data_IF_620170349320
#
_entry.id   IF_620170349320
#
_cell.length_a   1.000
_cell.length_b   1.000
_cell.length_c   1.000
_cell.angle_alpha   90.00
_cell.angle_beta   90.00
_cell.angle_gamma   90.00
#
_symmetry.space_group_name_H-M   'P 1'
#
loop_
_entity.id
_entity.type
_entity.pdbx_description
1 polymer ?
#
# COMPACT_ATOMS: atom_id res chain seq x y z
N UNK A 1 -16.68 16.53 2.76
CA UNK A 1 -17.10 15.38 3.19
C UNK A 1 -17.07 14.08 2.08
N UNK A 2 -17.82 14.54 1.20
CA UNK A 2 -17.87 12.82 0.44
C UNK A 2 -16.14 12.94 -0.06
N UNK A 3 -15.79 13.89 -0.84
CA UNK A 3 -14.21 13.89 -1.40
C UNK A 3 -13.19 13.54 -0.45
N UNK A 4 -13.38 13.67 0.80
CA UNK A 4 -12.26 13.32 1.92
C UNK A 4 -12.51 11.57 1.77
N UNK A 5 -14.02 11.60 2.12
CA UNK A 5 -14.25 10.18 2.60
C UNK A 5 -13.42 9.04 1.07
N UNK A 6 -13.80 9.52 -0.02
CA UNK A 6 -13.82 9.18 -1.30
C UNK A 6 -12.22 8.82 -1.32
N UNK A 7 -11.20 9.80 -0.88
CA UNK A 7 -9.74 9.81 -1.44
C UNK A 7 -9.37 8.76 0.29
N UNK A 8 -9.65 9.06 0.97
CA UNK A 8 -9.54 7.74 2.32
C UNK A 8 -9.75 6.57 2.08
N UNK A 9 -10.99 5.94 1.38
CA UNK A 9 -11.17 4.94 1.11
C UNK A 9 -10.34 4.44 0.05
N UNK A 10 -10.37 5.20 -0.96
CA UNK A 10 -8.96 4.57 -2.58
C UNK A 10 -7.63 4.33 -1.46
N UNK A 11 -6.95 5.17 -0.97
CA UNK A 11 -5.89 4.92 -0.25
C UNK A 11 -5.87 4.19 1.03
N UNK A 12 -6.92 3.78 1.41
CA UNK A 12 -6.92 2.85 2.68
C UNK A 12 -7.34 1.23 1.93
N UNK A 13 -7.87 1.13 0.92
CA UNK A 13 -8.04 -0.13 0.13
C UNK A 13 -6.40 0.08 -0.43
N UNK A 14 -6.04 0.81 -1.15
CA UNK A 14 -4.23 0.21 -1.32
C UNK A 14 -3.58 0.00 0.05
N UNK A 15 -3.42 0.63 0.80
CA UNK A 15 -2.56 0.83 2.05
C UNK A 15 -3.02 -0.65 2.95
N UNK A 16 -4.26 -0.89 2.85
CA UNK A 16 -4.70 -1.93 4.08
C UNK A 16 -4.64 -3.34 3.27
N UNK A 17 -5.88 -3.87 2.26
CA UNK A 17 -6.36 -4.36 1.49
C UNK A 17 -4.88 -5.22 0.68
N UNK A 18 -4.15 -4.26 -0.45
CA UNK A 18 -3.38 -4.32 -0.60
C UNK A 18 -1.68 -4.93 -0.54
N UNK A 19 -1.94 -4.51 1.19
CA UNK A 19 -0.98 -5.27 1.96
C UNK A 19 -0.80 -6.43 2.55
N UNK A 20 -2.09 -6.81 3.07
CA UNK A 20 -2.65 -7.93 3.43
C UNK A 20 -2.00 -9.44 2.09
N UNK A 21 -2.85 -8.34 0.35
CA UNK A 21 -2.58 -9.28 -0.66
C UNK A 21 -0.56 -9.92 -0.64
N UNK A 22 0.41 -8.47 -0.24
CA UNK A 22 1.12 -9.06 -0.52
C UNK A 22 2.01 -9.54 0.67
N UNK A 23 1.37 -9.99 2.02
CA UNK A 23 1.74 -10.39 3.22
C UNK A 23 1.44 -12.27 2.78
N UNK A 24 0.15 -11.93 2.32
CA UNK A 24 -0.76 -13.37 1.60
C UNK A 24 0.48 -14.35 0.75
N UNK A 25 0.79 -13.50 -0.32
CA UNK A 25 1.59 -13.89 -1.39
C UNK A 25 2.64 -13.80 -0.71
N UNK A 26 3.33 -13.62 0.36
CA UNK A 26 4.89 -14.09 0.86
C UNK A 26 4.91 -15.10 1.67
N UNK A 27 3.88 -15.79 2.42
CA UNK A 27 3.42 -16.73 3.19
C UNK A 27 3.16 -17.77 2.49
N UNK A 28 2.79 -17.44 1.14
CA UNK A 28 2.20 -18.75 0.65
C UNK A 28 3.34 -19.23 -0.37
N UNK A 29 4.65 -18.15 -0.72
CA UNK A 29 5.91 -18.30 -1.00
C UNK A 29 6.79 -19.18 -0.10
N UNK A 30 6.48 -19.11 1.08
CA UNK A 30 7.33 -19.41 2.35
C UNK A 30 7.01 -21.04 2.04
N UNK A 31 5.24 -21.38 1.96
CA UNK A 31 4.71 -22.56 2.35
C UNK A 31 5.38 -23.26 1.32
N UNK A 32 5.10 -22.91 -0.15
CA UNK A 32 5.79 -23.77 -1.32
C UNK A 32 7.27 -23.88 -1.04
N UNK A 33 8.19 -23.29 -0.59
CA UNK A 33 9.61 -23.54 -0.47
C UNK A 33 9.56 -24.60 0.86
N UNK A 34 8.73 -24.65 1.76
CA UNK A 34 8.72 -25.93 2.98
C UNK A 34 8.18 -27.05 2.48
N UNK A 35 7.78 -27.17 1.20
CA UNK A 35 6.87 -28.42 0.58
C UNK A 35 5.52 -29.08 1.05
N UNK A 36 4.77 -27.66 1.62
CA UNK A 36 3.87 -27.40 2.37
C UNK A 36 2.40 -28.12 1.18
N UNK A 37 1.65 -29.11 1.45
CA UNK A 37 0.35 -29.11 0.97
C UNK A 37 -0.51 -28.26 1.09
N UNK A 38 -0.89 -27.34 -0.60
CA UNK A 38 -1.21 -26.10 -0.86
C UNK A 38 -3.02 -26.43 -1.29
N UNK A 39 -3.60 -27.05 -0.57
CA UNK A 39 -5.00 -26.79 -0.88
C UNK A 39 -5.89 -25.90 -0.23
N UNK A 40 -7.13 -25.93 -0.98
CA UNK A 40 -7.75 -24.27 -0.90
C UNK A 40 -7.93 -23.43 0.40
N UNK A 41 -8.29 -24.84 1.63
CA UNK A 41 -8.61 -24.04 3.10
C UNK A 41 -6.88 -23.73 3.55
N UNK A 42 -5.88 -24.79 3.32
CA UNK A 42 -4.77 -24.28 3.83
C UNK A 42 -4.08 -22.62 3.13
N UNK A 43 -4.56 -22.57 1.80
CA UNK A 43 -4.55 -21.05 0.94
C UNK A 43 -5.15 -19.66 1.60
N UNK A 44 -6.12 -20.29 2.30
CA UNK A 44 -7.23 -19.64 2.54
C UNK A 44 -7.07 -19.06 3.97
N UNK A 45 -6.39 -19.86 4.59
CA UNK A 45 -5.63 -20.01 6.08
C UNK A 45 -4.42 -18.88 6.09
N UNK A 46 -3.39 -18.81 4.98
CA UNK A 46 -2.78 -17.53 4.92
C UNK A 46 -3.58 -16.50 4.53
N UNK A 47 -4.23 -16.27 3.29
CA UNK A 47 -5.51 -15.03 2.95
C UNK A 47 -5.78 -14.63 4.25
N UNK A 48 -6.13 -15.37 5.26
CA UNK A 48 -6.97 -14.58 6.22
C UNK A 48 -5.84 -13.84 7.45
N UNK A 49 -4.78 -15.07 7.93
CA UNK A 49 -3.91 -14.44 8.45
C UNK A 49 -3.19 -12.96 8.02
N UNK A 50 -3.22 -13.34 6.83
CA UNK A 50 -2.76 -11.34 6.32
C UNK A 50 -3.58 -10.60 6.39
N UNK A 51 -5.01 -10.92 5.96
CA UNK A 51 -5.75 -9.72 6.12
C UNK A 51 -5.95 -9.34 7.56
N UNK A 52 -6.38 -10.29 8.34
CA UNK A 52 -6.54 -10.50 10.00
C UNK A 52 -5.27 -9.60 10.69
N UNK A 53 -4.52 -9.03 10.38
CA UNK A 53 -3.04 -8.83 10.72
C UNK A 53 -3.03 -7.26 10.28
N UNK A 54 -3.63 -6.74 9.38
CA UNK A 54 -3.76 -5.65 8.80
C UNK A 54 -4.77 -4.77 9.03
N UNK A 55 -5.95 -5.68 9.57
CA UNK A 55 -7.16 -4.87 9.90
C UNK A 55 -7.46 -5.36 11.08
N UNK A 56 -6.80 -6.17 12.51
CA UNK A 56 -7.01 -5.93 13.63
C UNK A 56 -8.59 -6.20 14.10
N UNK A 57 -9.26 -6.03 14.94
CA UNK A 57 -10.26 -6.30 15.28
C UNK A 57 -11.50 -5.24 14.70
N UNK A 58 -11.08 -4.23 13.89
CA UNK A 58 -11.95 -3.64 12.89
C UNK A 58 -13.15 -3.72 12.52
N UNK A 59 -12.96 -5.20 12.00
CA UNK A 59 -13.81 -6.24 10.77
C UNK A 59 -14.24 -7.08 10.86
N UNK A 60 -15.61 -7.24 11.06
CA UNK A 60 -16.09 -8.59 11.33
C UNK A 60 -16.02 -9.15 9.51
N UNK A 61 -16.14 -10.82 9.49
CA UNK A 61 -15.53 -10.98 8.33
C UNK A 61 -16.49 -12.31 8.32
N UNK A 62 -17.23 -12.18 7.08
CA UNK A 62 -18.15 -13.81 6.87
C UNK A 62 -17.35 -14.30 6.46
N UNK A 63 -17.80 -15.99 6.39
CA UNK A 63 -17.15 -16.82 6.24
C UNK A 63 -16.81 -17.48 4.70
N UNK A 64 -17.86 -16.51 3.82
CA UNK A 64 -17.40 -16.63 2.43
C UNK A 64 -16.01 -15.75 1.97
N UNK A 65 -15.55 -14.80 2.95
CA UNK A 65 -14.69 -13.96 2.42
C UNK A 65 -13.22 -15.00 2.95
N UNK A 66 -13.48 -15.88 3.59
CA UNK A 66 -11.87 -16.87 3.52
C UNK A 66 -11.85 -16.96 2.04
N UNK A 67 -12.64 -17.01 0.82
CA UNK A 67 -12.08 -17.31 -0.48
C UNK A 67 -11.95 -15.96 -0.99
N UNK A 68 -11.74 -14.55 -0.80
CA UNK A 68 -11.56 -13.52 -1.62
C UNK A 68 -10.20 -13.34 -2.32
N UNK A 69 -9.48 -14.42 -2.08
CA UNK A 69 -8.02 -14.28 -2.60
C UNK A 69 -8.14 -14.67 -3.78
N UNK A 70 -9.30 -15.66 -4.09
CA UNK A 70 -9.58 -16.31 -5.40
C UNK A 70 -10.19 -15.60 -6.41
N UNK A 71 -10.61 -14.23 -6.05
CA UNK A 71 -11.30 -13.00 -7.38
C UNK A 71 -10.08 -12.24 -7.73
N UNK A 72 -8.93 -12.03 -7.34
CA UNK A 72 -7.50 -11.02 -7.15
C UNK A 72 -6.94 -11.88 -8.27
N UNK A 73 -7.10 -11.27 -9.53
CA UNK A 73 -6.44 -11.32 -11.05
C UNK A 73 -4.91 -11.46 -10.97
N UNK A 74 -4.30 -10.50 -9.85
CA UNK A 74 -2.85 -10.22 -9.65
C UNK A 74 -2.16 -11.70 -9.21
N UNK A 75 -2.53 -12.40 -8.46
CA UNK A 75 -1.86 -13.81 -8.42
C UNK A 75 -2.15 -14.80 -9.57
N UNK A 76 -2.66 -14.54 -10.42
CA UNK A 76 -2.82 -15.56 -11.65
C UNK A 76 -2.31 -15.18 -12.90
N UNK A 77 -1.64 -13.90 -13.02
CA UNK A 77 -0.37 -13.47 -14.28
C UNK A 77 0.69 -14.17 -13.61
N UNK A 78 1.23 -15.29 -14.75
CA UNK A 78 2.29 -15.80 -14.83
C UNK A 78 3.73 -15.35 -14.49
N UNK A 79 4.12 -14.29 -15.14
CA UNK A 79 5.03 -13.47 -15.32
C UNK A 79 4.92 -12.20 -13.93
N UNK A 80 4.12 -11.81 -13.39
CA UNK A 80 4.11 -10.54 -12.18
C UNK A 80 4.29 -11.46 -10.51
N UNK A 81 5.51 -11.63 -10.06
CA UNK A 81 5.08 -11.66 -8.94
C UNK A 81 5.47 -10.69 -7.85
N UNK A 82 4.60 -10.70 -6.88
CA UNK A 82 4.47 -9.30 -5.95
C UNK A 82 3.95 -8.22 -6.56
N UNK A 83 3.58 -8.40 -7.62
CA UNK A 83 2.82 -7.59 -8.45
C UNK A 83 1.33 -6.00 -7.40
N UNK A 84 1.19 -6.46 -6.53
CA UNK A 84 0.71 -6.32 -5.56
C UNK A 84 1.71 -4.66 -4.96
N UNK A 85 2.73 -5.07 -4.67
CA UNK A 85 3.08 -4.45 -3.71
C UNK A 85 3.98 -2.98 -4.39
N UNK A 86 3.79 -2.84 -5.38
CA UNK A 86 4.11 -1.54 -6.38
C UNK A 86 3.03 -0.71 -5.87
N UNK A 87 1.59 -0.74 -5.80
CA UNK A 87 0.58 0.04 -5.32
C UNK A 87 0.51 0.75 -3.72
N UNK A 88 0.83 -0.31 -3.01
CA UNK A 88 1.38 0.06 -0.99
C UNK A 88 2.53 1.26 -1.56
N UNK A 89 3.70 1.11 -2.33
CA UNK A 89 4.47 1.75 -2.37
C UNK A 89 4.29 2.66 -3.28
N UNK A 90 3.52 3.14 -4.14
CA UNK A 90 3.12 4.02 -4.63
C UNK A 90 2.14 5.41 -4.03
N UNK A 91 1.12 4.67 -3.61
CA UNK A 91 0.46 5.85 -2.50
C UNK A 91 1.31 6.16 -1.49
N UNK A 92 1.98 5.60 -1.22
CA UNK A 92 2.55 6.52 0.57
C UNK A 92 3.92 7.05 0.16
N UNK A 93 4.20 6.54 -1.39
CA UNK A 93 5.24 7.60 -1.92
C UNK A 93 4.54 8.76 -2.21
N UNK A 94 3.58 8.85 -3.09
CA UNK A 94 2.88 10.30 -3.48
C UNK A 94 2.52 11.10 -2.09
N UNK A 95 1.86 10.59 -0.95
CA UNK A 95 1.70 10.99 0.40
C UNK A 95 2.80 11.70 1.06
N UNK A 96 4.09 10.92 0.92
CA UNK A 96 5.26 11.74 0.91
C UNK A 96 5.81 12.95 0.31
N UNK A 97 5.37 12.71 -0.51
CA UNK A 97 5.84 13.77 -1.97
C UNK A 97 4.63 14.94 -1.69
N UNK A 98 3.62 14.87 -1.35
CA UNK A 98 2.49 15.64 -0.68
C UNK A 98 3.07 16.64 0.78
N UNK A 99 3.37 15.65 1.55
CA UNK A 99 3.82 17.01 2.51
C UNK A 99 4.69 17.35 3.04
N UNK A 100 5.95 16.57 1.84
CA UNK A 100 7.22 17.21 1.20
C UNK A 100 6.66 18.83 0.22
N UNK A 101 5.75 18.87 -0.31
CA UNK A 101 5.40 19.83 -1.07
C UNK A 101 4.95 21.11 -0.13
N UNK A 102 3.56 20.44 1.10
CA UNK A 102 3.34 21.48 2.04
C UNK A 102 4.36 21.84 2.99
N UNK A 103 5.66 21.32 3.30
CA UNK A 103 6.79 21.74 3.67
C UNK A 103 7.38 23.21 2.67
N UNK A 104 8.01 22.58 1.60
CA UNK A 104 8.98 22.98 0.33
C UNK A 104 7.92 24.48 -0.37
N UNK A 105 6.71 24.02 -0.46
CA UNK A 105 6.39 24.91 -1.29
C UNK A 105 6.48 25.01 -2.96
N UNK A 106 6.63 26.06 -3.20
CA UNK A 106 7.25 26.20 -4.97
C UNK A 106 8.88 26.07 -5.02
N UNK A 107 9.47 25.52 -3.74
CA UNK A 107 10.65 25.35 -4.15
C UNK A 107 10.69 23.52 -4.30
N UNK A 108 9.86 22.24 -4.15
CA UNK A 108 9.74 21.72 -4.35
C UNK A 108 9.30 20.97 -5.98
N UNK A 109 8.18 22.16 -6.54
CA UNK A 109 7.73 22.09 -8.06
C UNK A 109 9.29 21.97 -9.12
N UNK A 110 10.58 22.21 -9.02
CA UNK A 110 11.60 22.15 -10.01
C UNK A 110 12.11 20.36 -9.54
N UNK A 111 12.08 20.13 -8.38
CA UNK A 111 12.47 18.42 -8.22
C UNK A 111 11.36 18.04 -8.27
N UNK A 112 10.41 18.15 -8.66
CA UNK A 112 8.90 17.27 -8.87
C UNK A 112 9.03 16.91 -10.16
N UNK A 113 9.13 17.75 -11.13
CA UNK A 113 9.48 18.14 -12.35
C UNK A 113 10.94 17.32 -13.10
N UNK A 114 11.68 17.59 -11.99
CA UNK A 114 12.89 16.27 -12.30
C UNK A 114 12.73 14.80 -12.09
N UNK A 115 11.84 14.85 -10.91
CA UNK A 115 11.75 13.47 -10.80
C UNK A 115 10.94 12.93 -11.61
N UNK A 116 9.81 13.48 -12.89
CA UNK A 116 8.79 13.27 -13.65
C UNK A 116 9.47 13.28 -14.71
N UNK A 117 10.42 13.89 -15.24
CA UNK A 117 11.42 13.97 -16.26
C UNK A 117 12.48 12.51 -16.47
N UNK A 118 12.52 12.05 -15.36
CA UNK A 118 13.48 10.39 -15.35
C UNK A 118 12.87 9.49 -15.80
N UNK A 119 11.67 9.49 -16.12
CA UNK A 119 10.35 8.47 -16.16
C UNK A 119 10.79 7.13 -15.70
N UNK A 120 11.27 6.00 -16.43
CA UNK A 120 12.09 4.96 -15.75
C UNK A 120 13.56 4.78 -16.06
N UNK A 121 14.21 5.37 -16.40
CA UNK A 121 15.39 5.88 -16.53
C UNK A 121 16.26 5.60 -14.94
N UNK A 122 15.74 5.70 -13.77
CA UNK A 122 16.51 5.48 -12.49
C UNK A 122 15.87 4.14 -11.70
N UNK A 123 16.49 4.06 -10.43
CA UNK A 123 15.81 3.32 -10.03
C UNK A 123 14.67 4.18 -8.72
N UNK A 124 13.76 3.55 -8.43
CA UNK A 124 12.91 3.90 -7.24
C UNK A 124 13.60 5.04 -6.02
N UNK A 125 14.67 4.21 -5.70
CA UNK A 125 15.71 4.82 -4.93
C UNK A 125 15.70 6.01 -5.14
N UNK A 126 16.66 6.21 -6.92
CA UNK A 126 17.08 7.26 -6.65
C UNK A 126 16.31 8.75 -7.20
N UNK A 127 14.82 7.78 -8.25
CA UNK A 127 13.81 8.96 -7.82
C UNK A 127 13.42 9.30 -6.59
N UNK A 128 13.45 8.67 -5.45
CA UNK A 128 13.12 9.26 -3.93
C UNK A 128 14.35 10.30 -3.72
N UNK A 129 15.03 10.15 -3.71
CA UNK A 129 15.98 11.09 -4.11
C UNK A 129 16.39 12.32 -4.76
N UNK A 130 15.60 12.31 -5.15
CA UNK A 130 15.82 13.96 -6.20
C UNK A 130 14.53 14.99 -5.38
N UNK A 131 14.13 14.15 -4.89
CA UNK A 131 12.60 15.19 -3.65
C UNK A 131 12.88 14.82 -2.45
N UNK A 132 14.27 14.36 -1.92
CA UNK A 132 15.03 14.23 -0.52
C UNK A 132 14.26 12.83 0.28
N UNK A 133 13.84 11.96 -0.62
CA UNK A 133 12.89 11.23 0.03
C UNK A 133 13.52 9.71 -0.01
N UNK A 134 14.02 9.18 1.35
CA UNK A 134 14.68 7.67 0.96
C UNK A 134 14.32 6.60 1.61
N UNK A 135 13.32 6.33 0.21
CA UNK A 135 12.54 4.60 0.67
C UNK A 135 12.64 4.03 1.38
N UNK A 136 14.08 3.76 1.52
CA UNK A 136 14.77 2.88 2.70
C UNK A 136 14.35 2.73 3.79
N UNK A 137 14.57 4.28 4.46
CA UNK A 137 14.02 4.59 5.85
C UNK A 137 12.83 4.53 6.24
N UNK A 138 12.66 4.27 7.26
CA UNK A 138 11.65 4.39 8.20
C UNK A 138 10.76 5.29 7.88
N UNK A 139 11.43 6.39 8.16
CA UNK A 139 10.60 8.19 8.58
C UNK A 139 10.24 8.25 7.50
N UNK A 140 10.16 7.63 5.49
CA UNK A 140 9.81 7.59 4.55
C UNK A 140 8.28 7.57 3.98
N UNK A 141 8.40 6.06 5.36
CA UNK A 141 6.95 5.73 5.25
C UNK A 141 6.04 6.18 6.31
N UNK A 142 6.67 6.58 7.66
CA UNK A 142 5.51 7.51 8.62
C UNK A 142 5.51 8.65 8.23
N UNK A 143 6.08 9.25 7.28
CA UNK A 143 5.72 10.90 6.43
C UNK A 143 4.14 10.35 5.46
N UNK A 144 3.99 9.02 4.25
CA UNK A 144 3.61 8.73 3.96
C UNK A 144 1.97 8.86 4.35
N UNK A 145 2.51 7.68 5.81
CA UNK A 145 0.84 7.40 6.42
C UNK A 145 0.87 8.53 7.61
N UNK A 146 1.23 9.81 7.93
CA UNK A 146 0.83 10.63 8.38
C UNK A 146 0.08 11.81 7.66
N UNK A 147 0.27 11.71 6.16
CA UNK A 147 -0.86 12.03 5.21
C UNK A 147 -2.23 11.82 5.45
N UNK A 148 -2.06 10.40 5.57
CA UNK A 148 -3.62 9.59 5.91
C UNK A 148 -3.98 10.01 7.23
N UNK A 149 -3.20 9.82 8.05
CA UNK A 149 -3.87 10.63 9.59
C UNK A 149 -4.80 12.11 9.07
N UNK A 150 -3.85 13.05 8.75
CA UNK A 150 -4.18 14.01 8.14
C UNK A 150 -5.23 14.55 7.63
N UNK A 151 -5.84 13.45 6.78
CA UNK A 151 -7.02 13.18 5.88
C UNK A 151 -7.79 12.65 6.97
N UNK A 152 -7.58 11.72 8.06
CA UNK A 152 -8.92 11.53 8.84
C UNK A 152 -9.30 12.81 9.45
N UNK A 153 -8.29 12.56 10.02
CA UNK A 153 -8.19 13.80 11.46
C UNK A 153 -9.13 14.96 10.61
N UNK A 154 -9.13 15.62 9.20
CA UNK A 154 -9.46 16.38 8.61
C UNK A 154 -11.26 15.91 8.47
N UNK A 155 -11.73 14.94 8.20
CA UNK A 155 -12.98 14.05 8.27
C UNK A 155 -13.68 13.89 9.35
N UNK A 156 -13.00 13.46 10.55
CA UNK A 156 -12.96 13.18 11.69
C UNK A 156 -14.30 15.07 12.37
N UNK A 157 -13.20 15.96 12.15
CA UNK A 157 -13.76 17.34 12.03
C UNK A 157 -14.96 17.77 11.93
N UNK A 158 -14.97 17.33 10.29
CA UNK A 158 -16.39 17.64 9.30
C UNK A 158 -17.54 17.32 9.96
N UNK A 159 -17.34 15.78 10.62
CA UNK A 159 -18.46 15.32 11.35
C UNK A 159 -18.90 15.83 12.72
N UNK A 160 -18.46 16.20 13.15
CA UNK A 160 -18.37 17.15 14.58
C UNK A 160 -19.50 17.88 14.49
#
# INVERSE_FOLDING_TARGET
MTILAEILDDAGQAAFQVSARVWFEQDLYKAIERGENLDGRTISNYWCAGRDKIYGDSVEWFEEMNWEWTMKLHYYIPNFRFYNYPYVYAQLFVYALYQTYKKDGKYFVPKFKKLLAAGGSLSPEELGMIVGLDITKKDFWELGIKQYEDFVNQLENLMK
#
